data_IF_381149588396
#
_entry.id   IF_381149588396
#
_cell.length_a   1.000
_cell.length_b   1.000
_cell.length_c   1.000
_cell.angle_alpha   90.00
_cell.angle_beta   90.00
_cell.angle_gamma   90.00
#
_symmetry.space_group_name_H-M   'P 1'
#
loop_
_entity.id
_entity.type
_entity.pdbx_description
1 polymer ?
#
# COMPACT_ATOMS: atom_id res chain seq x y z
N UNK A 1 -18.29 -35.81 -6.04
CA UNK A 1 -17.84 -34.85 -4.38
C UNK A 1 -18.29 -33.87 -4.89
N UNK A 2 -18.66 -32.74 -4.58
CA UNK A 2 -18.84 -31.38 -4.89
C UNK A 2 -18.22 -30.72 -4.24
N UNK A 3 -17.03 -30.41 -3.94
CA UNK A 3 -16.07 -29.78 -3.21
C UNK A 3 -15.13 -28.71 -4.26
N UNK A 4 -15.04 -28.29 -5.04
CA UNK A 4 -14.19 -27.59 -6.25
C UNK A 4 -14.84 -26.46 -7.09
N UNK A 5 -15.91 -25.64 -6.26
CA UNK A 5 -16.38 -24.47 -6.73
C UNK A 5 -17.09 -23.37 -6.12
N UNK A 6 -16.18 -23.19 -4.84
CA UNK A 6 -16.36 -22.30 -3.92
C UNK A 6 -15.08 -21.40 -3.87
N UNK A 7 -13.92 -21.41 -3.98
CA UNK A 7 -12.45 -20.32 -3.57
C UNK A 7 -12.47 -19.40 -4.79
N UNK A 8 -13.30 -19.10 -5.92
CA UNK A 8 -12.48 -18.05 -6.62
C UNK A 8 -13.41 -16.95 -6.78
N UNK A 9 -14.68 -16.77 -6.02
CA UNK A 9 -15.72 -15.01 -6.26
C UNK A 9 -14.87 -14.32 -5.05
N UNK A 10 -13.78 -13.88 -5.46
CA UNK A 10 -13.49 -12.20 -4.82
C UNK A 10 -14.74 -11.61 -4.63
N UNK A 11 -15.20 -11.49 -3.34
CA UNK A 11 -16.12 -10.80 -2.89
C UNK A 11 -15.16 -9.50 -2.06
N UNK A 12 -14.87 -8.62 -2.82
CA UNK A 12 -14.32 -7.51 -2.49
C UNK A 12 -15.02 -6.98 -0.83
N UNK A 13 -16.24 -7.32 -1.01
CA UNK A 13 -17.23 -6.94 0.32
C UNK A 13 -16.52 -7.56 1.55
N UNK A 14 -16.37 -9.01 1.21
CA UNK A 14 -15.71 -10.05 2.92
C UNK A 14 -14.62 -9.57 2.98
N UNK A 15 -13.80 -8.90 1.99
CA UNK A 15 -12.53 -8.59 2.31
C UNK A 15 -12.31 -6.95 3.23
N UNK A 16 -13.16 -6.06 2.08
CA UNK A 16 -13.34 -4.94 3.16
C UNK A 16 -13.75 -5.15 4.50
N UNK A 17 -14.69 -5.99 4.79
CA UNK A 17 -15.26 -6.08 6.21
C UNK A 17 -14.28 -6.86 7.13
N UNK A 18 -13.37 -7.81 6.20
CA UNK A 18 -12.40 -8.08 7.16
C UNK A 18 -11.52 -7.51 7.81
N UNK A 19 -10.96 -6.72 6.48
CA UNK A 19 -9.21 -5.61 6.83
C UNK A 19 -10.60 -4.63 8.30
N UNK A 20 -11.72 -4.22 7.83
CA UNK A 20 -12.33 -3.17 8.72
C UNK A 20 -12.30 -3.28 10.06
N UNK A 21 -12.36 -4.63 10.73
CA UNK A 21 -12.78 -5.53 11.46
C UNK A 21 -11.10 -5.89 12.20
N UNK A 22 -10.09 -5.92 11.14
CA UNK A 22 -9.00 -5.59 11.75
C UNK A 22 -7.83 -3.99 11.94
N UNK A 23 -9.03 -3.58 11.22
CA UNK A 23 -9.02 -1.83 11.91
C UNK A 23 -8.90 -1.31 13.21
N UNK A 24 -10.41 -1.85 13.24
CA UNK A 24 -11.39 -1.90 14.75
C UNK A 24 -10.56 -2.26 16.24
N UNK A 25 -9.59 -4.11 15.43
CA UNK A 25 -8.97 -4.38 16.25
C UNK A 25 -7.53 -4.36 16.31
N UNK A 26 -7.12 -3.49 16.14
CA UNK A 26 -5.45 -3.62 15.98
C UNK A 26 -5.38 -3.14 17.41
N UNK A 27 -3.92 -3.90 18.04
CA UNK A 27 -3.55 -3.57 19.34
C UNK A 27 -2.07 -2.92 19.05
N UNK A 28 -1.56 -2.52 18.19
CA UNK A 28 -0.54 -2.01 17.66
C UNK A 28 -0.24 -1.15 16.14
N UNK A 29 0.31 -0.41 16.21
CA UNK A 29 0.49 0.64 14.90
C UNK A 29 0.82 -0.26 13.40
N UNK A 30 1.44 -1.60 13.69
CA UNK A 30 2.08 -2.19 12.89
C UNK A 30 0.78 -3.05 11.85
N UNK A 31 -0.05 -3.37 12.85
CA UNK A 31 -1.30 -4.12 12.25
C UNK A 31 -2.18 -3.16 11.93
N UNK A 32 -2.13 -1.93 12.39
CA UNK A 32 -3.06 -0.54 11.95
C UNK A 32 -2.26 -0.15 10.50
N UNK A 33 -1.42 -0.06 10.54
CA UNK A 33 -0.34 -0.14 9.01
C UNK A 33 -1.21 -1.21 8.10
N UNK A 34 -1.01 -2.30 8.33
CA UNK A 34 -1.55 -3.38 7.39
C UNK A 34 -2.85 -3.36 7.04
N UNK A 35 -3.65 -3.37 8.30
CA UNK A 35 -5.22 -2.70 8.28
C UNK A 35 -5.59 -1.73 7.04
N UNK A 36 -4.76 -0.90 7.34
CA UNK A 36 -5.36 0.72 6.31
C UNK A 36 -4.41 0.08 4.88
N UNK A 37 -3.05 -0.14 4.49
CA UNK A 37 -2.71 -0.22 3.77
C UNK A 37 -3.97 -1.24 2.83
N UNK A 38 -4.60 -2.34 2.97
CA UNK A 38 -5.82 -3.22 2.48
C UNK A 38 -6.72 -2.58 2.28
N UNK A 39 -7.67 -2.20 3.40
CA UNK A 39 -8.27 -0.80 3.44
C UNK A 39 -8.07 0.35 2.00
N UNK A 40 -7.09 0.76 1.57
CA UNK A 40 -7.00 1.57 1.07
C UNK A 40 -7.21 1.12 -0.27
N UNK A 41 -6.85 -0.61 -0.92
CA UNK A 41 -6.97 -0.83 -2.04
C UNK A 41 -8.24 -1.15 -2.50
N UNK A 42 -9.48 -1.17 -1.30
CA UNK A 42 -10.79 -1.48 -1.69
C UNK A 42 -11.39 -0.14 -1.74
N UNK A 43 -11.34 1.33 -1.92
CA UNK A 43 -11.71 1.62 -1.69
C UNK A 43 -11.89 2.00 -3.18
N UNK A 44 -13.55 3.04 -3.54
CA UNK A 44 -13.98 3.59 -4.76
C UNK A 44 -13.17 4.36 -5.46
N UNK A 45 -12.80 5.58 -4.74
CA UNK A 45 -12.46 7.08 -4.88
C UNK A 45 -10.86 6.98 -4.85
N UNK A 46 -10.03 7.34 -5.72
CA UNK A 46 -8.83 8.17 -5.39
C UNK A 46 -8.65 8.80 -4.09
N UNK A 47 -9.43 10.07 -4.13
CA UNK A 47 -9.53 10.54 -2.51
C UNK A 47 -9.55 9.70 -0.92
N UNK A 48 -10.28 8.80 -1.17
CA UNK A 48 -10.70 8.13 -0.25
C UNK A 48 -9.15 6.64 0.57
N UNK A 49 -8.89 6.40 -1.76
CA UNK A 49 -7.60 5.29 -1.33
C UNK A 49 -6.37 6.46 -1.46
N UNK A 50 -6.28 7.61 -1.43
CA UNK A 50 -5.21 8.63 -0.60
C UNK A 50 -5.68 8.50 0.87
N UNK A 51 -6.25 8.44 1.42
CA UNK A 51 -7.02 8.91 3.16
C UNK A 51 -6.18 7.86 3.86
N UNK A 52 -6.45 6.99 3.47
CA UNK A 52 -6.32 5.32 3.96
C UNK A 52 -4.84 5.29 3.58
N UNK A 53 -4.37 5.04 2.93
CA UNK A 53 -2.94 5.40 2.44
C UNK A 53 -1.82 6.18 3.03
N UNK A 54 -2.43 6.98 3.54
CA UNK A 54 -1.61 8.39 4.34
C UNK A 54 -2.00 7.74 6.13
N UNK A 55 -3.13 7.03 6.05
CA UNK A 55 -2.99 6.65 7.60
C UNK A 55 -2.59 5.64 7.89
N UNK A 56 -2.14 4.55 6.74
CA UNK A 56 -1.20 3.24 6.69
C UNK A 56 0.15 4.00 7.09
N UNK A 57 0.81 5.15 6.08
CA UNK A 57 1.97 5.71 6.46
C UNK A 57 2.52 5.59 7.49
N UNK A 58 1.27 7.03 8.09
CA UNK A 58 1.57 7.36 9.44
C UNK A 58 1.39 6.39 10.63
N UNK A 59 1.10 5.20 10.85
CA UNK A 59 1.05 4.18 11.20
C UNK A 59 2.70 3.67 11.36
N UNK A 60 2.76 3.30 10.18
CA UNK A 60 3.91 2.71 9.62
C UNK A 60 5.00 3.39 10.41
N UNK A 61 5.17 4.57 9.96
CA UNK A 61 6.11 5.57 11.23
C UNK A 61 6.09 5.99 12.29
N UNK A 62 4.58 5.49 13.06
CA UNK A 62 4.70 5.16 14.68
C UNK A 62 5.05 4.08 15.15
N UNK A 63 4.69 3.19 14.52
CA UNK A 63 5.00 1.54 14.96
C UNK A 63 6.37 1.16 16.09
N UNK A 64 7.84 2.25 15.77
CA UNK A 64 9.00 1.94 15.94
C UNK A 64 9.10 0.36 15.32
N UNK A 65 8.53 -0.05 14.61
CA UNK A 65 9.06 -1.60 14.16
C UNK A 65 9.36 -1.80 13.19
N UNK A 66 10.77 -2.27 13.13
CA UNK A 66 11.50 -2.75 11.63
C UNK A 66 10.65 -3.27 10.74
N UNK A 67 9.58 -4.19 11.11
CA UNK A 67 9.13 -4.86 9.50
C UNK A 67 8.14 -4.01 9.12
N UNK A 68 7.88 -2.79 9.43
CA UNK A 68 7.70 -1.77 8.83
C UNK A 68 7.90 -1.37 7.34
N UNK A 69 9.75 -1.64 7.78
CA UNK A 69 10.60 -1.25 6.78
C UNK A 69 10.34 -1.57 5.55
N UNK A 70 10.24 -3.19 5.36
CA UNK A 70 9.66 -3.39 4.17
C UNK A 70 8.62 -3.37 3.39
N UNK A 71 7.36 -2.56 4.43
CA UNK A 71 6.36 -2.50 3.15
C UNK A 71 6.64 -0.47 2.98
N UNK A 72 7.77 -0.18 3.64
CA UNK A 72 7.72 1.11 3.20
C UNK A 72 7.70 1.51 1.43
N UNK A 73 8.23 0.88 0.90
CA UNK A 73 8.31 1.19 -0.39
C UNK A 73 6.93 1.13 -1.41
N UNK A 74 5.91 -0.07 -0.82
CA UNK A 74 4.81 -0.65 -1.20
C UNK A 74 3.71 1.12 -1.05
N UNK A 75 3.83 1.02 0.38
CA UNK A 75 2.87 2.45 0.84
C UNK A 75 3.16 4.06 0.14
N UNK A 76 4.73 4.60 -0.10
CA UNK A 76 4.76 5.24 -1.12
C UNK A 76 4.85 4.94 -2.15
N UNK A 77 4.87 3.82 -2.71
CA UNK A 77 4.16 3.93 -4.26
C UNK A 77 2.51 3.64 -4.49
N UNK A 78 1.79 3.50 -3.13
CA UNK A 78 0.61 3.34 -3.25
C UNK A 78 -0.25 4.76 -3.05
N UNK A 79 0.43 5.52 -2.23
CA UNK A 79 0.44 6.78 -2.33
C UNK A 79 0.88 8.03 -3.80
N UNK A 80 1.76 7.43 -4.20
CA UNK A 80 2.61 8.03 -5.39
C UNK A 80 0.99 7.68 -6.30
N UNK A 81 0.86 6.73 -6.44
CA UNK A 81 -0.46 6.41 -7.48
C UNK A 81 -2.01 7.00 -6.93
N UNK A 82 -1.83 7.25 -5.98
CA UNK A 82 -3.67 7.81 -5.34
C UNK A 82 -3.20 9.39 -5.83
N UNK A 83 -2.02 9.82 -5.40
CA UNK A 83 -1.94 11.78 -6.05
C UNK A 83 -1.81 11.28 -7.47
N UNK A 84 -1.48 10.43 -7.98
CA UNK A 84 -1.25 10.80 -9.81
C UNK A 84 -2.40 10.85 -10.07
N UNK A 85 -3.57 10.21 -9.51
CA UNK A 85 -4.66 9.78 -10.27
C UNK A 85 -5.72 11.20 -10.01
N UNK A 86 -5.47 11.67 -8.80
CA UNK A 86 -6.03 12.98 -8.49
C UNK A 86 -5.15 14.35 -9.20
N UNK A 87 -4.70 13.80 -9.93
CA UNK A 87 -3.49 15.01 -10.68
C UNK A 87 -2.48 15.86 -10.17
N UNK A 88 -1.93 15.65 -8.65
CA UNK A 88 -1.44 15.98 -7.77
C UNK A 88 0.41 15.20 -8.21
N UNK A 89 0.66 15.50 -9.32
CA UNK A 89 1.95 15.18 -9.79
C UNK A 89 2.87 14.99 -9.06
N UNK A 90 3.12 15.86 -8.50
CA UNK A 90 4.29 16.80 -7.02
C UNK A 90 4.28 15.84 -6.43
N UNK A 91 3.46 15.78 -5.92
CA UNK A 91 3.26 15.05 -4.42
C UNK A 91 3.42 13.46 -5.14
N UNK A 92 2.87 13.09 -5.96
CA UNK A 92 3.42 11.80 -6.84
C UNK A 92 4.29 11.71 -7.03
N UNK A 93 5.33 12.33 -7.50
CA UNK A 93 6.49 12.27 -7.68
C UNK A 93 7.30 12.14 -6.49
N UNK A 94 6.80 12.90 -5.40
CA UNK A 94 7.87 12.75 -4.06
C UNK A 94 7.93 11.73 -3.48
N UNK A 95 6.62 10.84 -3.57
CA UNK A 95 6.25 9.59 -2.87
C UNK A 95 6.90 8.50 -3.69
N UNK A 96 7.41 8.60 -5.26
CA UNK A 96 7.96 7.72 -5.91
C UNK A 96 9.45 7.91 -5.57
N UNK A 97 9.66 8.66 -5.60
CA UNK A 97 11.46 9.15 -5.21
C UNK A 97 11.63 8.33 -3.64
N UNK A 98 10.47 8.46 -2.38
CA UNK A 98 10.68 7.86 -1.40
C UNK A 98 10.03 6.54 -1.39
N UNK A 99 10.04 6.00 -2.15
CA UNK A 99 9.80 4.50 -2.36
C UNK A 99 10.67 3.99 -3.24
N UNK A 100 11.26 4.39 -3.78
CA UNK A 100 12.80 4.06 -4.60
C UNK A 100 14.16 4.15 -3.19
N UNK A 101 13.81 5.31 -2.55
CA UNK A 101 14.68 5.45 -1.42
C UNK A 101 14.65 3.95 -0.49
N UNK A 102 13.04 4.15 0.07
CA UNK A 102 13.18 2.71 0.97
C UNK A 102 13.33 1.25 0.57
N UNK A 103 13.22 1.53 -0.84
CA UNK A 103 13.22 -0.21 -1.57
C UNK A 103 14.85 -0.39 -1.88
N UNK A 104 15.76 0.45 -1.63
CA UNK A 104 17.56 0.42 -1.26
C UNK A 104 17.54 -0.35 -0.18
N UNK A 105 16.66 -0.01 0.77
CA UNK A 105 17.17 -0.79 2.23
C UNK A 105 16.42 -2.23 1.98
N UNK A 106 15.35 -2.63 1.42
CA UNK A 106 14.87 -4.00 1.68
C UNK A 106 15.88 -4.88 0.29
N UNK A 107 16.26 -6.44 1.44
CA UNK A 107 16.89 -7.03 0.57
C UNK A 107 16.32 -8.43 0.34
N UNK A 108 16.50 -9.22 -0.46
CA UNK A 108 15.99 -10.14 -1.17
C UNK A 108 15.44 -10.13 -2.59
N UNK A 109 14.28 -11.28 -2.61
CA UNK A 109 13.54 -11.17 -4.03
C UNK A 109 13.05 -10.32 -4.42
N UNK A 110 12.21 -9.67 -3.14
CA UNK A 110 10.95 -8.81 -2.84
C UNK A 110 11.81 -7.44 -3.17
N UNK A 111 13.03 -7.04 -2.25
CA UNK A 111 13.68 -6.12 -2.82
C UNK A 111 14.15 -5.67 -4.44
N UNK A 112 14.44 -6.51 -4.94
CA UNK A 112 14.82 -7.17 -6.10
C UNK A 112 13.02 -6.52 -7.01
N UNK A 113 12.11 -7.09 -6.93
CA UNK A 113 11.36 -7.23 -7.56
C UNK A 113 10.51 -5.19 -7.26
N UNK A 114 10.48 -4.56 -6.41
CA UNK A 114 10.52 -3.06 -6.61
C UNK A 114 10.97 -2.36 -6.91
N UNK A 115 12.36 -2.52 -6.88
CA UNK A 115 13.54 -2.14 -8.19
C UNK A 115 13.17 -2.16 -9.02
N UNK A 116 13.12 -3.41 -9.47
CA UNK A 116 12.34 -3.29 -11.04
C UNK A 116 11.04 -2.22 -11.48
N UNK A 117 10.24 -2.92 -10.42
CA UNK A 117 9.44 -1.78 -10.78
C UNK A 117 9.27 -0.31 -11.01
N UNK A 118 9.77 -0.01 -9.94
CA UNK A 118 10.56 1.45 -10.16
C UNK A 118 10.83 1.55 -11.01
N UNK A 119 12.11 1.04 -11.67
CA UNK A 119 13.10 1.21 -12.81
C UNK A 119 11.69 0.97 -14.24
N UNK A 120 11.16 0.50 -14.08
CA UNK A 120 10.33 0.02 -15.40
C UNK A 120 9.10 1.38 -15.29
N UNK A 121 8.98 2.05 -14.53
CA UNK A 121 7.59 3.37 -14.56
C UNK A 121 8.85 4.37 -15.35
N UNK A 122 8.31 4.75 -16.66
CA UNK A 122 9.32 5.71 -17.54
C UNK A 122 8.77 6.81 -16.70
N UNK A 123 9.65 7.61 -16.67
CA UNK A 123 9.33 9.36 -16.68
C UNK A 123 8.72 9.83 -17.66
N UNK A 124 7.37 10.34 -17.21
CA UNK A 124 6.53 11.17 -17.90
C UNK A 124 7.57 12.28 -18.49
N UNK A 125 7.53 12.07 -19.68
CA UNK A 125 8.05 13.16 -20.30
C UNK A 125 7.52 14.08 -20.87
N UNK A 126 7.99 15.43 -20.49
CA UNK A 126 6.89 16.38 -20.28
C UNK A 126 6.33 16.65 -21.61
#
# INVERSE_FOLDING_TARGET
MAGCQAEFKQLPETALNMYQQAWNAQTNDYEACIAAHYLARLQPTAQARLDWNRAALERALSANDERVNSFLPSLHLSLSGAYAELGQTDAAGIHEKLASNAAEQVSGPYGEMLRQGLAARKPKSF
#
